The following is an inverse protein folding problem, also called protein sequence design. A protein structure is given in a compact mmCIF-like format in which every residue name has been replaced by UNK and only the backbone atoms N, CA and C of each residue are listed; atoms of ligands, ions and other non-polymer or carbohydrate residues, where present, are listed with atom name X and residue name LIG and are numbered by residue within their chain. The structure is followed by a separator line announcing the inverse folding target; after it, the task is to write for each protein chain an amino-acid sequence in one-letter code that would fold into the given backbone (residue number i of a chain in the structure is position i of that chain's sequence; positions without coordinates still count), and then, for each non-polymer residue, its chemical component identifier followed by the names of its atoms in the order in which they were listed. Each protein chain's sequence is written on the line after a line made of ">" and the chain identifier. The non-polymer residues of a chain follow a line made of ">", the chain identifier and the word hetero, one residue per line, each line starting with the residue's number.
data_IF_612676266001
#
_entry.id   IF_612676266001
#
_cell.length_a   1.000
_cell.length_b   1.000
_cell.length_c   1.000
_cell.angle_alpha   90.00
_cell.angle_beta   90.00
_cell.angle_gamma   90.00
#
_symmetry.space_group_name_H-M   'P 1'
#
loop_
_entity.id
_entity.type
_entity.pdbx_description
1 polymer ?
#
# COMPACT_ATOMS: atom_id res chain seq x y z
N UNK A 1 -8.63 -9.29 -14.23
CA UNK A 1 -8.27 -8.40 -13.92
C UNK A 1 -9.32 -7.00 -14.33
N UNK A 2 -10.23 -6.68 -12.52
CA UNK A 2 -11.22 -5.06 -13.38
C UNK A 2 -9.60 -4.24 -13.67
N UNK A 3 -10.93 -3.21 -14.79
CA UNK A 3 -10.40 -2.12 -14.54
C UNK A 3 -10.12 -0.83 -13.48
N UNK A 4 -8.92 -0.06 -13.54
CA UNK A 4 -9.19 0.71 -12.49
C UNK A 4 -9.97 2.04 -12.60
N UNK A 5 -10.69 2.51 -13.81
CA UNK A 5 -11.80 3.08 -13.77
C UNK A 5 -13.32 2.35 -13.30
N UNK A 6 -12.94 1.16 -12.84
CA UNK A 6 -14.52 0.13 -12.38
C UNK A 6 -14.04 0.27 -10.36
N UNK A 7 -12.45 0.32 -10.13
CA UNK A 7 -12.10 0.04 -9.34
C UNK A 7 -12.88 1.77 -8.35
N UNK A 8 -12.57 2.78 -9.53
CA UNK A 8 -12.65 4.02 -8.85
C UNK A 8 -13.99 4.24 -8.74
N UNK A 9 -15.31 3.86 -9.30
CA UNK A 9 -16.82 4.00 -9.44
C UNK A 9 -16.93 3.52 -7.68
N UNK A 10 -16.23 1.97 -7.98
CA UNK A 10 -16.54 1.52 -6.26
C UNK A 10 -16.48 1.93 -4.76
N UNK A 11 -15.20 3.06 -5.66
CA UNK A 11 -14.50 3.71 -4.06
C UNK A 11 -15.85 4.89 -4.28
N UNK A 12 -15.88 5.55 -5.42
CA UNK A 12 -16.55 6.90 -4.97
C UNK A 12 -18.08 6.60 -4.46
N UNK A 13 -18.58 5.29 -4.28
CA UNK A 13 -20.01 4.84 -4.10
C UNK A 13 -19.79 4.33 -2.32
N UNK A 14 -18.47 4.62 -1.55
CA UNK A 14 -18.09 4.24 -0.48
C UNK A 14 -18.01 5.89 -0.02
N UNK A 15 -17.30 6.33 -0.59
CA UNK A 15 -16.66 7.57 0.23
C UNK A 15 -16.72 8.75 -1.09
N UNK A 16 -16.94 10.10 -0.24
CA UNK A 16 -17.66 11.12 -1.26
C UNK A 16 -16.75 12.44 -1.69
N UNK A 17 -15.96 12.52 0.07
CA UNK A 17 -15.15 13.84 0.08
C UNK A 17 -13.56 13.43 0.43
N UNK A 18 -12.93 12.93 -0.34
CA UNK A 18 -11.49 12.31 -0.30
C UNK A 18 -10.76 14.07 -0.59
N UNK A 19 -9.82 14.00 0.24
CA UNK A 19 -8.92 15.09 -0.49
C UNK A 19 -7.65 14.73 -0.81
N UNK A 20 -7.44 15.12 -1.67
CA UNK A 20 -6.31 14.25 -2.88
C UNK A 20 -5.26 15.34 -2.67
N UNK A 21 -3.78 15.31 -2.60
CA UNK A 21 -2.77 15.65 -2.50
C UNK A 21 -2.34 15.62 -4.14
N UNK A 22 -1.95 16.26 -5.29
CA UNK A 22 -1.82 15.90 -6.79
C UNK A 22 -0.23 15.98 -6.50
N UNK A 23 0.55 16.70 -5.93
CA UNK A 23 2.06 16.04 -5.55
C UNK A 23 2.57 15.13 -4.63
N UNK A 24 1.47 14.49 -3.85
CA UNK A 24 1.79 13.59 -3.10
C UNK A 24 3.09 12.10 -3.75
N UNK A 25 2.19 11.95 -4.94
CA UNK A 25 3.07 10.83 -5.76
C UNK A 25 4.55 11.02 -6.66
N UNK A 26 4.52 12.36 -6.14
CA UNK A 26 5.78 12.91 -6.94
C UNK A 26 7.23 13.28 -5.80
N UNK A 27 6.33 13.77 -4.72
CA UNK A 27 7.08 13.94 -3.77
C UNK A 27 7.51 12.58 -2.99
N UNK A 28 6.64 11.50 -3.26
CA UNK A 28 6.92 9.77 -2.50
C UNK A 28 8.07 9.59 -3.08
N UNK A 29 8.52 9.45 -4.80
CA UNK A 29 8.92 9.28 -5.60
C UNK A 29 10.43 9.92 -5.64
N UNK A 30 10.48 11.46 -5.13
CA UNK A 30 11.41 12.36 -4.77
C UNK A 30 11.97 11.44 -3.75
N UNK A 31 11.48 12.12 -2.66
CA UNK A 31 12.10 11.74 -1.32
C UNK A 31 12.25 10.07 -1.11
N UNK A 32 11.89 9.17 -1.71
CA UNK A 32 12.18 7.75 -1.52
C UNK A 32 13.24 7.02 -2.54
N UNK A 33 13.52 7.76 -3.29
CA UNK A 33 14.40 7.99 -4.75
C UNK A 33 13.76 6.43 -5.49
N UNK A 34 12.54 6.25 -5.54
CA UNK A 34 11.98 4.88 -6.53
C UNK A 34 10.90 5.60 -7.40
N UNK A 35 10.43 4.27 -8.03
CA UNK A 35 9.76 4.43 -8.97
C UNK A 35 7.94 4.03 -8.29
N UNK A 36 7.12 4.40 -8.50
CA UNK A 36 5.67 3.65 -7.94
C UNK A 36 4.94 3.15 -9.35
N UNK A 37 4.60 2.21 -9.06
CA UNK A 37 3.69 1.65 -10.70
C UNK A 37 2.49 2.55 -10.81
N UNK A 38 2.25 2.04 -12.13
CA UNK A 38 1.55 3.10 -12.86
C UNK A 38 -0.23 3.14 -12.44
N UNK A 39 0.28 1.61 -11.77
CA UNK A 39 -1.76 1.36 -11.25
C UNK A 39 -1.79 2.90 -9.77
N UNK A 40 -0.59 2.46 -9.39
CA UNK A 40 -0.46 2.70 -7.84
C UNK A 40 -0.58 4.16 -7.90
N UNK A 41 -0.07 4.98 -9.15
CA UNK A 41 -0.56 6.27 -9.79
C UNK A 41 -1.93 6.74 -9.82
N UNK A 42 -2.20 5.94 -10.93
CA UNK A 42 -3.78 6.15 -10.99
C UNK A 42 -4.75 5.81 -9.61
N UNK A 43 -4.59 5.10 -9.26
CA UNK A 43 -5.36 4.99 -7.56
C UNK A 43 -5.21 5.94 -6.81
N UNK A 44 -3.81 6.43 -7.01
CA UNK A 44 -3.75 7.78 -6.03
C UNK A 44 -4.30 9.10 -6.25
N UNK A 45 -4.82 9.15 -7.50
CA UNK A 45 -6.00 10.27 -8.28
C UNK A 45 -7.25 10.33 -7.48
N UNK A 46 -7.44 9.53 -6.46
CA UNK A 46 -8.69 9.31 -5.82
C UNK A 46 -8.18 8.82 -4.14
N UNK A 47 -7.51 8.16 -4.38
CA UNK A 47 -7.20 7.46 -2.80
C UNK A 47 -5.65 7.86 -2.53
N UNK A 48 -6.14 8.42 -0.94
CA UNK A 48 -4.73 8.65 -0.36
C UNK A 48 -4.10 8.23 0.96
N UNK A 49 -4.23 7.58 0.71
CA UNK A 49 -4.42 6.96 2.46
C UNK A 49 -5.46 6.47 3.34
N UNK A 50 -5.52 5.77 4.24
CA UNK A 50 -6.66 5.88 5.19
C UNK A 50 -6.77 4.42 5.67
N UNK A 51 -7.99 4.24 6.37
CA UNK A 51 -8.90 2.88 6.76
C UNK A 51 -9.97 3.09 5.78
N UNK A 52 -9.38 1.41 5.05
CA UNK A 52 -9.92 0.79 4.07
C UNK A 52 -10.09 -0.76 4.07
N UNK A 53 -11.33 -1.24 4.03
CA UNK A 53 -11.36 -2.79 4.20
C UNK A 53 -10.33 -3.13 5.56
N UNK A 54 -10.71 -2.26 6.55
CA UNK A 54 -10.07 -2.80 8.20
C UNK A 54 -8.46 -2.70 8.30
N UNK A 55 -8.07 -2.26 7.56
CA UNK A 55 -6.59 -1.52 6.83
C UNK A 55 -6.57 -0.43 6.49
N UNK A 56 -5.46 0.03 7.80
CA UNK A 56 -5.12 1.40 7.94
C UNK A 56 -3.97 1.64 7.03
N UNK A 57 -4.05 2.42 6.10
CA UNK A 57 -2.73 2.62 4.82
C UNK A 57 -2.45 3.66 5.36
N UNK A 58 -1.28 4.20 5.31
CA UNK A 58 -0.15 5.32 5.84
C UNK A 58 -0.83 6.21 4.83
N UNK A 59 -0.58 7.43 5.16
CA UNK A 59 -1.02 8.51 4.74
C UNK A 59 -0.21 8.84 3.52
N UNK A 60 -0.69 9.39 2.55
CA UNK A 60 0.41 9.74 1.34
C UNK A 60 0.69 10.75 1.26
N UNK A 61 -0.08 12.05 2.33
CA UNK A 61 0.63 12.95 2.53
C UNK A 61 1.20 13.57 3.84
N UNK A 62 1.17 14.48 4.58
CA UNK A 62 1.99 15.23 5.99
C UNK A 62 1.74 14.08 7.00
N UNK A 63 0.51 14.03 6.92
CA UNK A 63 -0.37 13.19 8.35
C UNK A 63 0.74 12.08 8.42
N UNK A 64 0.32 12.39 9.88
CA UNK A 64 1.37 11.23 10.92
C UNK A 64 0.25 9.77 11.27
N UNK A 65 0.56 8.95 10.69
CA UNK A 65 2.12 7.91 9.81
C UNK A 65 1.87 7.95 8.75
N UNK A 66 2.75 8.16 8.00
CA UNK A 66 2.78 8.63 6.35
C UNK A 66 4.28 7.38 5.79
N UNK A 67 4.04 7.02 4.33
CA UNK A 67 4.62 6.31 3.86
C UNK A 67 6.04 6.93 3.81
N UNK A 68 6.60 8.22 3.33
CA UNK A 68 7.43 8.72 3.60
C UNK A 68 8.36 8.17 4.75
N UNK A 69 8.16 8.64 5.77
CA UNK A 69 8.64 8.78 7.19
C UNK A 69 8.85 7.09 7.41
N UNK A 70 7.15 6.32 7.61
CA UNK A 70 7.53 4.56 7.87
C UNK A 70 8.51 4.07 6.85
N UNK A 71 8.24 4.19 5.85
CA UNK A 71 9.38 3.76 4.56
C UNK A 71 10.70 4.02 5.05
N UNK A 72 11.37 5.45 5.62
CA UNK A 72 12.59 5.22 5.98
C UNK A 72 13.06 5.49 7.25
N UNK A 73 12.19 4.79 8.22
CA UNK A 73 12.28 4.04 9.23
C UNK A 73 12.41 2.66 9.19
N UNK A 74 11.89 2.38 8.40
CA UNK A 74 12.30 0.60 7.85
C UNK A 74 13.39 0.19 7.38
N UNK A 75 13.81 1.34 6.56
CA UNK A 75 15.24 1.57 5.68
C UNK A 75 16.34 1.37 6.75
N UNK A 76 16.13 2.31 7.74
CA UNK A 76 17.19 2.27 9.09
C UNK A 76 16.89 0.78 9.57
N UNK A 77 15.82 0.74 10.27
CA UNK A 77 15.99 -0.06 11.76
C UNK A 77 15.77 -1.80 11.22
N UNK A 78 15.32 -2.03 9.76
CA UNK A 78 15.38 -3.46 9.15
C UNK A 78 16.71 -3.35 7.66
N UNK A 79 17.15 -2.22 7.03
CA UNK A 79 17.51 -2.30 5.86
C UNK A 79 16.75 -2.74 5.21
N UNK A 80 15.17 -2.02 4.70
CA UNK A 80 14.42 -2.28 3.98
C UNK A 80 14.93 -1.98 2.44
N UNK A 81 14.60 -2.57 1.85
CA UNK A 81 15.43 -2.61 0.29
C UNK A 81 14.74 -1.74 -0.28
N UNK A 82 15.33 -0.78 -1.41
CA UNK A 82 15.18 0.77 -1.36
C UNK A 82 13.78 0.44 -2.92
N UNK A 83 13.95 -0.66 -3.17
CA UNK A 83 12.27 -0.94 -4.27
C UNK A 83 11.30 -0.76 -3.24
N UNK A 84 11.05 -1.16 -2.11
CA UNK A 84 10.09 -1.38 -1.51
C UNK A 84 9.42 -0.15 -0.70
N UNK A 85 8.63 0.28 -0.43
CA UNK A 85 6.94 0.97 -0.16
C UNK A 85 6.51 0.39 1.56
N UNK A 86 6.80 1.05 2.33
CA UNK A 86 5.93 0.63 3.39
C UNK A 86 4.59 1.14 3.56
N UNK A 87 3.65 0.24 3.39
CA UNK A 87 2.24 1.44 3.34
C UNK A 87 1.40 0.75 4.27
N UNK A 88 1.12 -0.28 5.47
CA UNK A 88 0.80 -0.62 6.52
C UNK A 88 1.68 -1.35 7.86
N UNK A 89 1.06 -0.99 8.76
CA UNK A 89 1.24 -2.16 9.79
C UNK A 89 0.17 -2.65 10.87
N UNK A 90 -0.28 -3.33 10.51
CA UNK A 90 -1.54 -4.50 11.00
C UNK A 90 -1.05 -5.11 12.06
N UNK A 91 -1.11 -5.73 13.36
CA UNK A 91 -1.22 -5.86 14.55
C UNK A 91 0.14 -7.30 13.85
N UNK A 92 1.18 -7.35 14.76
CA UNK A 92 1.50 -8.31 14.65
C UNK A 92 2.42 -8.50 12.85
N UNK A 93 2.20 -7.57 12.04
CA UNK A 93 2.39 -7.76 10.52
C UNK A 93 2.83 -6.19 9.91
N UNK A 94 3.16 -7.07 8.70
CA UNK A 94 3.47 -5.74 7.98
C UNK A 94 2.74 -5.85 6.45
N UNK A 95 2.75 -4.88 5.65
CA UNK A 95 2.18 -5.18 3.97
C UNK A 95 3.46 -4.00 3.34
N UNK A 96 3.94 -4.39 2.40
CA UNK A 96 5.39 -3.68 1.67
C UNK A 96 4.70 -3.47 0.18
N UNK A 97 5.05 -2.99 -0.52
CA UNK A 97 4.67 -2.61 -1.77
C UNK A 97 6.51 -2.92 -2.68
N UNK A 98 6.43 -3.83 -3.31
CA UNK A 98 7.85 -3.68 -3.65
C UNK A 98 7.67 -3.23 -5.50
N UNK A 99 8.44 -2.14 -5.82
CA UNK A 99 8.09 -1.52 -6.79
C UNK A 99 8.96 -2.24 -8.17
N UNK A 100 9.82 -3.16 -7.80
CA UNK A 100 10.82 -3.59 -8.65
C UNK A 100 10.23 -5.54 -9.54
N UNK A 101 9.72 -5.55 -8.26
CA UNK A 101 9.18 -7.61 -8.87
C UNK A 101 7.99 -7.62 -8.36
N UNK A 102 7.30 -8.87 -9.26
CA UNK A 102 5.93 -9.54 -8.56
C UNK A 102 6.33 -10.33 -8.01
N UNK A 103 5.52 -10.97 -6.91
CA UNK A 103 3.67 -10.27 -6.57
C UNK A 103 4.58 -9.05 -6.00
N UNK A 104 4.03 -7.68 -6.06
CA UNK A 104 4.14 -6.57 -6.07
C UNK A 104 3.75 -6.28 -4.51
N UNK A 105 2.47 -6.71 -3.97
CA UNK A 105 2.57 -6.53 -2.49
C UNK A 105 2.19 -7.69 -1.97
N UNK A 106 3.45 -7.96 -0.66
CA UNK A 106 3.19 -8.50 0.18
C UNK A 106 2.66 -8.40 1.92
N UNK A 107 1.84 -9.38 2.01
CA UNK A 107 1.51 -9.14 4.08
C UNK A 107 2.27 -10.09 4.73
N UNK A 108 3.17 -9.83 5.60
CA UNK A 108 3.94 -10.59 6.14
C UNK A 108 3.90 -10.80 7.45
N UNK A 109 4.24 -11.57 8.32
CA UNK A 109 4.18 -11.05 9.58
C UNK A 109 5.46 -10.72 9.75
N UNK A 110 5.74 -10.43 10.88
CA UNK A 110 6.59 -9.33 11.91
C UNK A 110 7.74 -10.48 11.29
N UNK A 111 7.65 -11.40 11.99
CA UNK A 111 9.08 -12.55 12.13
C UNK A 111 9.76 -12.52 10.91
N UNK A 112 9.20 -12.15 9.80
CA UNK A 112 9.87 -12.09 8.53
C UNK A 112 10.13 -10.78 8.12
N UNK A 113 9.65 -9.92 8.68
CA UNK A 113 10.60 -8.52 8.09
C UNK A 113 12.01 -8.72 7.84
N UNK A 114 13.02 -9.19 7.89
CA UNK A 114 14.14 -9.12 7.47
C UNK A 114 14.67 -10.25 6.48
N UNK A 115 13.07 -10.84 5.66
CA UNK A 115 13.45 -11.54 4.94
C UNK A 115 12.60 -11.06 3.94
N UNK A 116 12.36 -9.74 3.89
CA UNK A 116 11.59 -9.22 2.56
C UNK A 116 12.76 -9.38 1.25
N UNK A 117 14.27 -8.94 2.00
CA UNK A 117 14.91 -9.06 0.32
C UNK A 117 14.94 -9.70 -0.29
N UNK A 118 15.40 -11.24 0.21
CA UNK A 118 15.22 -12.72 -0.59
C UNK A 118 13.72 -13.62 -0.38
N UNK A 119 12.96 -12.97 0.05
CA UNK A 119 11.24 -13.30 -0.22
C UNK A 119 11.66 -14.95 0.57
N UNK A 120 12.45 -15.32 1.72
CA UNK A 120 12.72 -16.76 2.33
C UNK A 120 12.26 -16.46 3.64
N UNK A 121 10.49 -16.68 3.50
CA UNK A 121 9.53 -16.56 4.67
C UNK A 121 8.83 -17.65 5.45
N UNK A 122 9.30 -17.33 6.92
CA UNK A 122 8.90 -18.57 7.96
C UNK A 122 7.70 -19.29 7.92
N UNK A 123 6.87 -18.02 7.73
CA UNK A 123 5.39 -18.22 7.98
C UNK A 123 4.78 -17.38 6.05
N UNK A 124 3.78 -18.35 5.50
CA UNK A 124 3.44 -17.87 4.09
C UNK A 124 2.39 -16.79 3.94
N UNK A 125 3.00 -15.73 3.54
CA UNK A 125 2.74 -14.41 3.40
C UNK A 125 1.59 -14.38 2.49
N UNK A 126 0.48 -13.42 2.51
CA UNK A 126 -0.76 -12.92 1.43
C UNK A 126 0.06 -12.32 0.20
N UNK A 127 -0.30 -12.31 -0.89
CA UNK A 127 0.55 -11.73 -1.82
C UNK A 127 -0.70 -11.44 -2.94
N UNK A 128 -0.43 -10.19 -3.53
CA UNK A 128 -0.82 -10.05 -4.52
C UNK A 128 0.18 -9.57 -5.90
N UNK A 129 -0.31 -9.38 -7.15
CA UNK A 129 0.54 -9.40 -7.93
C UNK A 129 0.81 -8.11 -8.74
N UNK A 130 -0.07 -7.39 -8.14
CA UNK A 130 -0.26 -5.66 -8.67
C UNK A 130 -1.05 -4.99 -7.36
N UNK A 131 -0.55 -3.50 -7.21
CA UNK A 131 -1.24 -2.57 -6.51
C UNK A 131 -2.68 -2.81 -6.23
N UNK A 132 -3.26 -2.74 -7.62
CA UNK A 132 -4.84 -1.98 -7.55
C UNK A 132 -4.90 -4.12 -7.43
N UNK A 133 -4.49 -5.22 -7.91
CA UNK A 133 -5.27 -6.39 -6.92
C UNK A 133 -5.55 -6.35 -5.75
N UNK A 134 -4.39 -5.69 -4.48
CA UNK A 134 -4.61 -5.69 -3.58
C UNK A 134 -5.78 -4.35 -3.16
N UNK A 135 -5.70 -3.50 -3.54
CA UNK A 135 -6.91 -2.45 -3.94
C UNK A 135 -7.86 -2.77 -3.97
N UNK A 136 -8.49 -3.65 -4.70
CA UNK A 136 -9.58 -4.52 -5.05
C UNK A 136 -9.88 -5.07 -3.56
N UNK A 137 -8.59 -5.97 -3.32
CA UNK A 137 -9.19 -6.47 -1.98
C UNK A 137 -9.78 -5.99 -0.84
N UNK A 138 -8.80 -4.69 -0.79
CA UNK A 138 -9.76 -4.02 0.26
C UNK A 138 -10.49 -3.24 0.27
N UNK A 139 -11.27 -3.02 -1.06
CA UNK A 139 -12.48 -2.36 -1.38
C UNK A 139 -13.52 -3.46 -1.24
N UNK A 140 -13.27 -4.88 -1.58
CA UNK A 140 -13.94 -6.11 -1.05
C UNK A 140 -14.48 -6.10 0.13
N UNK A 141 -13.18 -6.08 0.93
CA UNK A 141 -13.64 -6.11 2.58
C UNK A 141 -14.33 -5.15 3.02
N UNK A 142 -14.45 -3.74 2.15
CA UNK A 142 -15.16 -2.53 3.00
C UNK A 142 -16.57 -2.97 2.53
N UNK A 143 -16.88 -3.01 1.14
CA UNK A 143 -18.03 -3.34 0.66
C UNK A 143 -18.84 -4.65 1.30
N UNK A 144 -18.41 -5.78 2.35
CA UNK A 144 -18.81 -6.89 2.47
C UNK A 144 -19.26 -6.23 4.27
N UNK A 145 -18.12 -5.21 4.88
CA UNK A 145 -18.19 -4.75 6.18
C UNK A 145 -19.77 -3.52 5.90
N UNK A 146 -19.71 -2.83 4.97
CA UNK A 146 -20.86 -2.48 5.10
C UNK A 146 -22.26 -2.76 4.83
N UNK A 147 -22.31 -3.94 4.26
CA UNK A 147 -23.61 -4.62 4.20
C UNK A 147 -24.20 -5.24 5.57
N UNK A 148 -23.05 -5.35 5.85
CA UNK A 148 -23.94 -5.96 8.01
C UNK A 148 -24.51 -4.82 8.64
#
# INVERSE_FOLDING_TARGET
>A
MKSIPSIRERYDLLFTDDVIAPQAVARIEQQLQLQLPDDFKEIASFYNGGLLGGISIFSYNDHHPNLIEETLRLRKDIQLPHSFLFLAEPAESMIVLDTAQTPAVIWCDSIDAHHLHNRSFQIAPDTWNTFSDFFEYLLTQEEEEQEQ
#
